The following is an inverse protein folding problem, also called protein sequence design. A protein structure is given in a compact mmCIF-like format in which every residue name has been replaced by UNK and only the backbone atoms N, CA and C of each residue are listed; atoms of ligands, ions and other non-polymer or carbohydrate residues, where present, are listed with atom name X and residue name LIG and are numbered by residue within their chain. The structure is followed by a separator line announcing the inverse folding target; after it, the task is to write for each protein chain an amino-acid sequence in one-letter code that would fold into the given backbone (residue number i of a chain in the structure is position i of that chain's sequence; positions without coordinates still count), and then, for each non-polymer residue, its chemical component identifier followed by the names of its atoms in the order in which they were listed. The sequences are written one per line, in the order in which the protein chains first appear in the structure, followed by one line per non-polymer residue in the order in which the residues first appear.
data_IF_806761015101
#
_entry.id   IF_806761015101
#
_cell.length_a   1.000
_cell.length_b   1.000
_cell.length_c   1.000
_cell.angle_alpha   90.00
_cell.angle_beta   90.00
_cell.angle_gamma   90.00
#
_symmetry.space_group_name_H-M   'P 1'
#
loop_
_entity.id
_entity.type
_entity.pdbx_description
1 polymer ?
#
# COMPACT_ATOMS: atom_id res chain seq x y z
N UNK A 1 -10.49 4.84 4.33
CA UNK A 1 -9.09 5.07 4.03
C UNK A 1 -8.15 4.69 4.54
N UNK A 2 -7.24 4.20 4.98
CA UNK A 2 -6.27 3.53 6.09
C UNK A 2 -5.36 4.93 5.80
N UNK A 3 -4.75 5.72 6.83
CA UNK A 3 -3.71 6.42 6.21
C UNK A 3 -2.21 6.08 7.19
N UNK A 4 -1.26 6.51 6.32
CA UNK A 4 0.12 5.97 6.91
C UNK A 4 0.44 6.38 7.68
N UNK A 5 0.23 6.98 8.69
CA UNK A 5 0.66 7.59 9.86
C UNK A 5 -0.63 7.63 11.15
N UNK A 6 -0.96 6.63 12.05
CA UNK A 6 -2.02 6.50 12.94
C UNK A 6 -1.98 7.76 13.91
N UNK A 7 -0.67 7.83 14.17
CA UNK A 7 -0.67 8.83 15.80
C UNK A 7 -1.06 10.53 14.57
N UNK A 8 -0.57 11.09 13.38
CA UNK A 8 -1.61 12.27 12.86
C UNK A 8 -2.31 12.14 12.62
N UNK A 9 -3.35 10.76 12.62
CA UNK A 9 -4.87 11.10 12.37
C UNK A 9 -5.27 10.76 13.06
N UNK A 10 -4.97 10.01 14.35
CA UNK A 10 -5.98 10.11 15.69
C UNK A 10 -5.70 11.18 17.07
N UNK A 11 -6.36 12.20 16.96
CA UNK A 11 -6.27 13.06 18.01
C UNK A 11 -6.08 13.17 19.53
N UNK A 12 -5.49 12.83 20.17
CA UNK A 12 -4.79 12.72 21.43
C UNK A 12 -5.43 12.77 22.47
N UNK A 13 -6.59 14.52 22.41
CA UNK A 13 -7.48 14.48 23.08
C UNK A 13 -9.12 13.88 23.02
N UNK A 14 -9.24 13.14 22.33
CA UNK A 14 -10.61 12.40 22.19
C UNK A 14 -10.30 10.96 22.38
N UNK A 15 -11.38 10.21 22.68
CA UNK A 15 -11.31 8.82 23.37
C UNK A 15 -11.49 8.09 21.53
N UNK A 16 -10.94 6.68 21.79
CA UNK A 16 -11.40 6.22 20.63
C UNK A 16 -12.67 5.82 20.27
N UNK A 17 -13.62 5.70 21.36
CA UNK A 17 -14.66 5.30 20.84
C UNK A 17 -15.75 7.02 20.82
N UNK A 18 -14.50 8.15 21.08
CA UNK A 18 -15.59 9.03 20.56
C UNK A 18 -15.37 9.24 18.98
N UNK A 19 -14.05 8.99 18.46
CA UNK A 19 -13.83 9.47 16.91
C UNK A 19 -14.69 8.48 16.27
N UNK A 20 -15.11 7.06 16.92
CA UNK A 20 -15.50 5.69 15.70
C UNK A 20 -16.82 6.31 16.14
N UNK A 21 -17.66 6.80 17.09
CA UNK A 21 -19.17 6.70 17.60
C UNK A 21 -19.52 8.48 16.36
N UNK A 22 -18.19 8.91 16.25
CA UNK A 22 -18.25 10.37 15.45
C UNK A 22 -18.77 10.27 13.90
N UNK A 23 -17.82 9.32 13.91
CA UNK A 23 -17.38 9.45 12.54
C UNK A 23 -18.63 8.35 11.77
N UNK A 24 -19.30 7.42 12.60
CA UNK A 24 -20.35 6.49 12.25
C UNK A 24 -21.67 7.02 11.92
N UNK A 25 -21.93 7.64 13.42
CA UNK A 25 -22.87 8.80 13.37
C UNK A 25 -23.39 9.95 12.35
N UNK A 26 -22.20 10.62 11.73
CA UNK A 26 -22.39 11.56 10.79
C UNK A 26 -22.56 11.00 9.24
N UNK A 27 -22.63 9.60 9.02
CA UNK A 27 -22.69 9.02 7.83
C UNK A 27 -23.70 7.99 7.73
N UNK A 28 -24.59 7.56 9.20
CA UNK A 28 -25.66 7.02 9.61
C UNK A 28 -26.51 7.71 10.93
N UNK A 29 -28.01 7.99 10.30
CA UNK A 29 -28.82 8.50 11.00
C UNK A 29 -29.07 7.13 12.31
N UNK A 30 -27.91 7.21 12.87
CA UNK A 30 -28.51 6.43 14.20
C UNK A 30 -28.17 6.54 15.68
N UNK A 31 -28.58 6.15 16.86
CA UNK A 31 -28.52 6.84 18.57
C UNK A 31 -27.28 6.45 18.81
N UNK A 32 -26.67 7.09 19.62
CA UNK A 32 -25.13 7.06 20.43
C UNK A 32 -25.16 5.53 20.72
N UNK A 33 -26.11 4.05 20.90
CA UNK A 33 -25.85 3.44 21.60
C UNK A 33 -25.58 2.62 20.61
N UNK A 34 -25.98 2.99 19.44
CA UNK A 34 -26.33 1.66 18.47
C UNK A 34 -24.59 1.70 17.62
N UNK A 35 -24.41 3.15 17.38
CA UNK A 35 -22.96 4.04 17.55
C UNK A 35 -22.17 3.31 17.81
N UNK A 36 -22.13 3.04 19.05
CA UNK A 36 -21.04 2.50 20.18
C UNK A 36 -21.00 0.75 19.82
N UNK A 37 -22.22 0.21 19.88
CA UNK A 37 -22.08 -1.53 19.33
C UNK A 37 -21.57 -1.07 18.19
N UNK A 38 -21.76 -0.71 16.78
CA UNK A 38 -20.79 -0.77 15.76
C UNK A 38 -19.71 -0.44 15.47
N UNK A 39 -18.78 0.43 17.10
CA UNK A 39 -17.58 0.87 17.06
C UNK A 39 -17.44 -0.19 17.38
N UNK A 40 -17.49 -1.06 18.49
CA UNK A 40 -17.03 -2.59 19.09
C UNK A 40 -16.90 -3.60 18.23
N UNK A 41 -18.08 -3.76 17.23
CA UNK A 41 -18.05 -4.25 16.26
C UNK A 41 -16.84 -4.00 15.27
N UNK A 42 -16.61 -3.09 14.85
CA UNK A 42 -15.47 -2.35 14.45
C UNK A 42 -13.90 -2.66 14.71
N UNK A 43 -13.80 -2.63 15.89
CA UNK A 43 -12.95 -2.63 16.88
C UNK A 43 -12.74 -4.44 17.03
N UNK A 44 -13.06 -4.92 17.63
CA UNK A 44 -13.52 -6.66 17.18
C UNK A 44 -12.82 -7.01 16.03
N UNK A 45 -13.48 -6.57 15.07
CA UNK A 45 -12.99 -7.34 13.63
C UNK A 45 -11.33 -6.79 13.03
N UNK A 46 -11.36 -5.65 13.35
CA UNK A 46 -9.95 -5.12 13.46
C UNK A 46 -8.45 -5.96 14.08
N UNK A 47 -9.25 -6.90 15.26
CA UNK A 47 -8.34 -7.45 16.33
C UNK A 47 -8.15 -6.80 17.46
N UNK A 48 -8.85 -5.54 17.68
CA UNK A 48 -8.04 -5.31 18.70
C UNK A 48 -8.32 -5.59 20.25
N UNK A 49 -7.66 -6.50 20.49
CA UNK A 49 -7.70 -6.36 22.06
C UNK A 49 -8.39 -5.83 23.15
N UNK A 50 -9.31 -6.40 24.22
CA UNK A 50 -10.03 -5.92 24.82
C UNK A 50 -11.06 -4.38 24.01
N UNK A 51 -11.74 -4.65 23.10
CA UNK A 51 -12.06 -3.72 22.04
C UNK A 51 -12.95 -3.08 22.64
N UNK A 52 -14.12 -3.46 23.89
CA UNK A 52 -15.04 -2.43 24.40
C UNK A 52 -14.07 -1.61 25.40
N UNK A 53 -13.27 -2.10 26.17
CA UNK A 53 -12.74 -1.30 27.24
C UNK A 53 -11.68 -0.31 26.42
N UNK A 54 -11.57 -0.68 25.27
CA UNK A 54 -10.26 0.05 24.27
C UNK A 54 -11.04 1.58 23.88
N UNK A 55 -12.55 1.31 24.11
CA UNK A 55 -13.28 2.88 23.43
C UNK A 55 -13.10 3.83 24.27
N UNK A 56 -12.89 4.13 25.67
CA UNK A 56 -12.51 4.55 26.58
C UNK A 56 -10.58 5.00 26.92
N UNK A 57 -10.40 4.16 25.99
CA UNK A 57 -9.06 4.34 26.20
C UNK A 57 -8.79 6.00 25.01
N UNK A 58 -7.66 6.91 25.20
CA UNK A 58 -7.12 7.74 24.07
C UNK A 58 -6.27 6.94 23.49
N UNK A 59 -5.48 7.48 22.15
CA UNK A 59 -4.58 7.03 21.53
C UNK A 59 -3.06 6.90 21.86
N UNK A 60 -2.78 7.68 22.67
CA UNK A 60 -2.02 7.96 23.29
C UNK A 60 -1.34 6.48 24.87
N UNK A 61 -2.74 5.84 24.68
CA UNK A 61 -2.32 5.01 25.81
C UNK A 61 -2.00 3.56 24.84
N UNK A 62 -2.33 3.74 23.61
CA UNK A 62 -2.10 2.64 22.65
C UNK A 62 -1.09 1.79 22.28
N UNK A 63 -0.42 0.89 21.82
CA UNK A 63 0.80 0.76 21.37
C UNK A 63 0.56 0.77 19.56
N UNK A 64 1.65 0.67 19.07
CA UNK A 64 1.48 1.55 17.30
C UNK A 64 1.01 0.45 16.58
N UNK A 65 0.95 -0.68 17.31
CA UNK A 65 0.09 -1.85 16.18
C UNK A 65 -1.55 -1.87 16.75
N UNK A 66 -1.71 -1.49 18.11
CA UNK A 66 -2.89 -1.01 18.92
C UNK A 66 -3.95 0.07 17.38
N UNK A 67 -3.12 1.35 17.45
CA UNK A 67 -3.51 2.43 16.58
C UNK A 67 -3.55 2.19 15.41
N UNK A 68 -2.67 1.26 14.58
CA UNK A 68 -3.01 0.65 13.38
C UNK A 68 -4.61 -0.01 13.57
N UNK A 69 -4.61 -0.89 14.38
CA UNK A 69 -5.75 -1.75 14.24
C UNK A 69 -7.18 -0.87 14.30
N UNK A 70 -7.28 0.48 15.38
CA UNK A 70 -8.48 1.49 15.76
C UNK A 70 -8.62 1.95 14.14
N UNK A 71 -7.49 2.25 13.41
CA UNK A 71 -7.23 3.16 11.86
C UNK A 71 -8.23 2.05 11.00
N UNK A 72 -7.87 0.60 11.60
CA UNK A 72 -8.66 -0.18 10.54
C UNK A 72 -10.10 0.00 10.65
N UNK A 73 -10.59 -0.40 11.67
CA UNK A 73 -11.72 -0.16 12.36
C UNK A 73 -12.66 0.99 11.64
N UNK A 74 -11.77 2.11 12.01
CA UNK A 74 -12.47 3.31 11.45
C UNK A 74 -12.91 3.14 10.23
N UNK A 75 -11.98 2.56 9.55
CA UNK A 75 -12.01 2.50 7.74
C UNK A 75 -13.41 1.21 7.04
N UNK A 76 -13.21 0.34 8.52
CA UNK A 76 -14.10 -0.72 7.50
C UNK A 76 -15.95 -0.66 8.81
N UNK A 77 -15.78 0.18 9.32
CA UNK A 77 -16.82 0.28 10.30
C UNK A 77 -18.52 0.93 9.70
N UNK A 78 -18.34 1.48 8.38
CA UNK A 78 -19.22 1.50 7.56
C UNK A 78 -19.75 0.71 6.28
N UNK A 79 -19.17 -0.31 6.20
CA UNK A 79 -18.85 -1.17 5.37
C UNK A 79 -18.77 -0.84 3.77
N UNK A 80 -17.44 -0.44 3.37
CA UNK A 80 -17.08 0.15 2.05
C UNK A 80 -16.97 -0.43 1.31
N UNK A 81 -17.27 -0.35 -0.53
CA UNK A 81 -17.51 -1.24 -1.45
C UNK A 81 -15.89 -0.85 -1.97
N UNK A 82 -15.32 0.04 -1.13
CA UNK A 82 -13.91 -0.17 -1.77
C UNK A 82 -12.88 0.84 -0.37
N UNK A 83 -11.76 -0.30 -0.44
CA UNK A 83 -10.76 0.32 0.48
C UNK A 83 -9.52 0.57 0.14
N UNK A 84 -9.31 1.80 0.68
CA UNK A 84 -7.91 2.41 0.09
C UNK A 84 -6.94 2.33 1.05
N UNK A 85 -5.88 1.54 1.15
CA UNK A 85 -4.90 1.85 2.25
C UNK A 85 -3.61 1.84 2.02
N UNK A 86 -3.02 3.15 2.55
CA UNK A 86 -2.23 3.51 2.09
C UNK A 86 -0.72 3.58 3.13
N UNK A 87 -0.03 2.63 2.90
CA UNK A 87 1.25 2.35 3.61
C UNK A 87 0.33 1.43 4.93
N UNK A 88 -0.28 0.93 5.38
CA UNK A 88 -1.24 0.52 6.52
C UNK A 88 -0.57 -0.41 7.31
N UNK A 89 0.78 -1.05 7.10
CA UNK A 89 1.68 -1.48 7.80
C UNK A 89 2.67 -0.73 8.07
N UNK A 90 3.30 0.19 7.82
CA UNK A 90 4.66 0.97 8.26
C UNK A 90 4.43 1.35 9.88
N UNK A 91 5.79 1.11 10.08
CA UNK A 91 5.99 1.22 11.41
C UNK A 91 5.89 -0.17 12.43
N UNK A 92 5.17 -1.15 11.57
CA UNK A 92 5.11 -2.14 12.49
C UNK A 92 5.36 -3.39 12.07
N UNK A 93 6.09 -4.58 12.94
CA UNK A 93 6.56 -5.69 13.37
C UNK A 93 6.25 -6.67 11.35
N UNK A 94 7.21 -7.50 11.24
CA UNK A 94 6.58 -8.12 10.43
C UNK A 94 5.27 -9.01 10.42
N UNK A 95 5.52 -9.65 11.56
CA UNK A 95 4.76 -10.52 12.36
C UNK A 95 3.21 -10.10 11.62
N UNK A 96 3.09 -8.97 12.42
CA UNK A 96 1.88 -8.02 12.85
C UNK A 96 1.33 -7.63 11.25
N UNK A 97 2.39 -7.18 10.86
CA UNK A 97 2.06 -7.12 9.54
C UNK A 97 1.46 -7.89 8.10
N UNK A 98 2.18 -8.88 8.62
CA UNK A 98 1.21 -10.09 7.68
C UNK A 98 -0.23 -10.45 8.39
N UNK A 99 -0.06 -10.23 9.64
CA UNK A 99 -1.34 -10.32 10.18
C UNK A 99 -2.65 -9.43 10.19
N UNK A 100 -2.25 -8.53 10.11
CA UNK A 100 -3.56 -6.94 9.40
C UNK A 100 -3.46 -7.46 7.88
N UNK A 101 -2.30 -7.53 7.07
CA UNK A 101 -2.75 -8.09 5.83
C UNK A 101 -3.33 -9.10 5.48
N UNK A 102 -3.82 -10.14 6.02
CA UNK A 102 -4.33 -11.52 6.06
C UNK A 102 -6.03 -11.28 6.32
N UNK A 103 -5.66 -10.34 7.40
CA UNK A 103 -7.22 -10.38 8.60
C UNK A 103 -8.14 -9.06 7.05
N UNK A 104 -7.64 -7.96 6.43
CA UNK A 104 -7.76 -6.71 5.42
C UNK A 104 -8.13 -7.98 4.73
N UNK A 105 -7.21 -9.16 3.84
CA UNK A 105 -8.36 -9.74 3.09
C UNK A 105 -8.83 -10.66 3.04
N UNK A 106 -8.97 -11.44 3.84
CA UNK A 106 -10.24 -12.38 4.50
C UNK A 106 -11.19 -11.46 4.52
N UNK A 107 -11.29 -10.39 5.14
CA UNK A 107 -12.47 -9.10 5.17
C UNK A 107 -12.99 -8.81 3.67
N UNK A 108 -12.23 -8.54 3.36
CA UNK A 108 -12.09 -7.75 1.45
C UNK A 108 -13.20 -9.03 0.72
N UNK A 109 -12.69 -10.43 0.62
CA UNK A 109 -13.15 -11.88 0.20
C UNK A 109 -14.73 -11.67 0.43
N UNK A 110 -15.13 -11.79 2.20
CA UNK A 110 -15.93 -11.55 2.74
C UNK A 110 -16.87 -10.39 2.61
N UNK A 111 -16.73 -9.35 2.23
CA UNK A 111 -17.93 -8.15 1.98
C UNK A 111 -17.80 -8.28 0.32
N UNK A 112 -17.09 -8.61 -0.32
CA UNK A 112 -17.11 -8.31 -2.20
C UNK A 112 -16.30 -7.04 -2.25
N UNK A 113 -15.91 -6.71 -1.38
CA UNK A 113 -14.87 -5.38 -1.14
C UNK A 113 -13.93 -4.91 -2.65
N UNK A 114 -13.76 -4.03 -3.22
CA UNK A 114 -12.22 -3.71 -3.46
C UNK A 114 -11.65 -2.97 -3.01
N UNK A 115 -9.79 -3.30 -2.65
CA UNK A 115 -9.29 -2.48 -1.90
C UNK A 115 -8.20 -2.44 -3.02
N UNK A 116 -8.11 -1.04 -2.90
CA UNK A 116 -6.16 -0.79 -3.90
C UNK A 116 -5.06 -0.44 -1.82
N UNK A 117 -4.07 -0.90 -2.14
CA UNK A 117 -2.89 -1.24 -1.05
C UNK A 117 -1.35 -0.26 -1.68
N UNK A 118 -1.48 0.53 -1.10
CA UNK A 118 -0.17 1.40 -1.42
C UNK A 118 0.94 1.10 -0.65
N UNK A 119 2.14 0.67 -1.37
CA UNK A 119 3.51 0.08 -0.27
C UNK A 119 4.57 0.24 -1.33
N UNK A 120 5.72 0.46 -0.77
CA UNK A 120 6.92 0.10 -1.36
C UNK A 120 7.57 -1.18 -1.05
N UNK A 121 7.06 -2.25 -0.49
CA UNK A 121 7.36 -3.46 -0.23
C UNK A 121 6.45 -4.51 -0.92
N UNK A 122 7.53 -4.74 -1.92
CA UNK A 122 7.25 -5.81 -2.99
C UNK A 122 6.82 -7.32 -2.38
N UNK A 123 7.51 -7.99 -1.17
CA UNK A 123 7.10 -8.72 -0.83
C UNK A 123 5.71 -9.26 -0.27
N UNK A 124 4.87 -8.14 0.49
CA UNK A 124 3.69 -7.78 1.24
C UNK A 124 3.12 -7.67 -0.61
N UNK A 125 3.49 -7.16 -1.89
CA UNK A 125 2.36 -6.99 -2.87
C UNK A 125 2.22 -8.17 -3.56
N UNK A 126 3.47 -9.13 -3.16
CA UNK A 126 3.41 -10.32 -3.98
C UNK A 126 2.64 -11.46 -3.23
N UNK A 127 2.28 -10.72 -2.29
CA UNK A 127 1.81 -12.04 -1.37
C UNK A 127 -0.07 -12.36 -1.46
N UNK A 128 -0.19 -10.45 -1.52
CA UNK A 128 -1.89 -10.09 -1.46
C UNK A 128 -2.32 -9.34 -2.39
N UNK A 129 -1.67 -8.95 -3.30
CA UNK A 129 -2.56 -8.22 -4.84
C UNK A 129 -3.09 -9.23 -5.77
N UNK A 130 -4.09 -8.91 -6.66
CA UNK A 130 -4.32 -9.48 -7.68
C UNK A 130 -3.39 -9.09 -9.14
N UNK A 131 -3.37 -7.60 -9.26
CA UNK A 131 -2.53 -6.58 -9.90
C UNK A 131 -1.71 -5.79 -9.21
N UNK A 132 -0.56 -5.55 -9.99
CA UNK A 132 0.10 -4.46 -9.23
C UNK A 132 0.44 -3.29 -10.65
N UNK A 133 0.59 -2.16 -9.74
CA UNK A 133 0.77 -0.98 -11.01
C UNK A 133 2.20 -0.32 -9.86
N UNK A 134 3.51 -0.45 -10.49
CA UNK A 134 4.49 0.74 -10.53
C UNK A 134 5.09 1.55 -10.59
N UNK A 135 4.63 2.55 -9.70
CA UNK A 135 5.41 3.97 -10.12
C UNK A 135 6.53 4.35 -9.34
N UNK A 136 6.64 5.28 -10.80
CA UNK A 136 8.06 5.95 -10.62
C UNK A 136 8.00 7.68 -11.13
N UNK A 137 8.37 8.49 -9.73
CA UNK A 137 7.65 10.04 -10.19
C UNK A 137 6.97 10.06 -10.42
N UNK A 138 5.89 9.48 -10.02
CA UNK A 138 4.64 10.72 -10.57
C UNK A 138 3.64 9.98 -11.55
N UNK A 139 4.52 8.73 -12.27
CA UNK A 139 3.72 8.05 -13.60
C UNK A 139 3.85 6.65 -13.17
N UNK A 140 2.85 6.05 -13.54
CA UNK A 140 2.56 4.87 -13.61
C UNK A 140 3.75 3.99 -14.79
N UNK A 141 4.59 3.71 -14.45
CA UNK A 141 5.41 2.98 -15.50
C UNK A 141 5.35 1.33 -16.24
N UNK A 142 4.61 0.54 -15.21
CA UNK A 142 4.17 -0.33 -15.74
C UNK A 142 3.04 -0.89 -14.74
N UNK A 143 2.28 -1.88 -15.30
CA UNK A 143 1.03 -2.40 -14.63
C UNK A 143 0.96 -3.97 -15.18
N UNK A 144 0.73 -4.61 -14.47
CA UNK A 144 0.20 -6.10 -14.80
C UNK A 144 -0.39 -7.32 -13.24
N UNK A 145 -0.74 -8.49 -14.12
CA UNK A 145 -1.44 -9.34 -12.80
C UNK A 145 -0.08 -9.43 -11.97
N UNK A 146 -0.13 -9.96 -10.48
CA UNK A 146 1.19 -9.90 -9.63
C UNK A 146 2.11 -10.67 -10.28
N UNK A 147 1.35 -12.12 -11.09
CA UNK A 147 2.60 -13.28 -11.28
C UNK A 147 3.13 -13.06 -12.16
N UNK A 148 2.67 -11.97 -13.64
CA UNK A 148 3.19 -12.03 -15.13
C UNK A 148 4.38 -10.48 -14.15
N UNK A 149 3.84 -9.68 -13.65
CA UNK A 149 5.25 -8.69 -12.90
C UNK A 149 6.02 -9.06 -12.51
N UNK A 150 6.26 -10.13 -11.48
CA UNK A 150 7.14 -10.49 -10.86
C UNK A 150 7.71 -11.72 -11.62
N UNK A 151 7.29 -12.66 -12.82
CA UNK A 151 8.00 -13.32 -13.69
C UNK A 151 8.61 -12.85 -14.72
N UNK A 152 7.92 -11.45 -15.89
CA UNK A 152 8.19 -10.86 -16.79
C UNK A 152 8.00 -9.55 -17.06
N UNK A 153 8.92 -8.33 -15.86
CA UNK A 153 8.18 -7.19 -15.65
C UNK A 153 9.46 -6.71 -16.90
N UNK A 154 8.73 -6.06 -17.48
CA UNK A 154 9.22 -5.34 -18.90
C UNK A 154 10.13 -3.65 -18.32
N UNK A 155 9.45 -2.75 -17.42
CA UNK A 155 10.60 -1.82 -17.45
C UNK A 155 11.37 -1.90 -16.42
N UNK A 156 12.83 -1.44 -16.78
CA UNK A 156 13.98 -1.36 -16.48
C UNK A 156 14.14 -1.22 -14.75
N UNK A 157 13.29 -0.33 -14.68
CA UNK A 157 13.11 0.56 -12.97
C UNK A 157 11.83 -1.28 -12.35
N UNK A 158 11.16 -1.61 -12.65
CA UNK A 158 10.70 -2.72 -12.31
C UNK A 158 11.97 -3.72 -12.34
N UNK A 159 12.37 -4.30 -13.06
CA UNK A 159 13.70 -5.26 -13.45
C UNK A 159 14.69 -4.96 -11.92
N UNK A 160 14.72 -3.73 -11.76
CA UNK A 160 15.66 -2.89 -10.50
C UNK A 160 15.18 -3.36 -9.55
N UNK A 161 13.67 -3.46 -9.11
CA UNK A 161 13.36 -3.12 -7.80
C UNK A 161 12.96 -4.44 -7.79
N UNK A 162 12.78 -5.57 -8.67
CA UNK A 162 12.40 -7.16 -8.42
C UNK A 162 13.90 -7.85 -7.63
N UNK A 163 15.02 -7.26 -8.75
CA UNK A 163 16.31 -7.37 -8.24
C UNK A 163 16.62 -7.27 -6.92
N UNK A 164 16.81 -6.52 -6.69
CA UNK A 164 16.44 -5.56 -5.41
C UNK A 164 16.12 -6.40 -4.03
N UNK A 165 15.12 -7.30 -4.16
CA UNK A 165 14.27 -8.01 -3.34
C UNK A 165 15.59 -8.79 -2.87
N UNK A 166 15.90 -9.23 -1.57
CA UNK A 166 16.69 -10.40 -0.83
C UNK A 166 16.00 -11.63 -1.55
N UNK A 167 17.43 -12.51 -1.51
CA UNK A 167 16.81 -13.69 -2.01
C UNK A 167 17.20 -14.66 -0.69
N UNK A 168 16.54 -15.04 0.22
CA UNK A 168 16.67 -15.97 1.33
C UNK A 168 17.83 -17.21 0.70
N UNK A 169 17.94 -17.74 -0.63
CA UNK A 169 18.54 -19.11 -0.83
C UNK A 169 20.10 -18.62 -1.10
N UNK A 170 20.19 -17.19 -1.35
CA UNK A 170 21.52 -16.86 -1.87
C UNK A 170 22.33 -16.57 -0.48
N UNK A 171 22.86 -16.73 0.05
CA UNK A 171 23.60 -16.87 1.74
C UNK A 171 25.19 -15.64 1.27
N UNK A 172 25.10 -15.50 -0.12
CA UNK A 172 26.46 -14.31 0.04
C UNK A 172 26.31 -13.43 -1.88
N UNK A 173 25.59 -12.58 -1.16
CA UNK A 173 26.33 -11.06 -2.55
C UNK A 173 26.13 -10.10 -2.23
N UNK A 174 26.17 -8.82 -3.28
CA UNK A 174 25.61 -7.86 -2.42
C UNK A 174 24.43 -7.63 -3.36
N UNK A 175 23.87 -7.06 -1.94
CA UNK A 175 21.94 -6.69 -2.74
C UNK A 175 22.05 -5.46 -4.42
N UNK A 176 21.32 -5.78 -5.30
CA UNK A 176 21.47 -4.95 -6.54
C UNK A 176 20.48 -3.91 -6.17
N UNK A 177 21.47 -2.59 -6.48
CA UNK A 177 20.61 -1.55 -5.95
C UNK A 177 20.61 -0.51 -7.30
N UNK A 178 19.61 -0.08 -7.79
CA UNK A 178 19.34 0.89 -8.53
C UNK A 178 20.05 1.82 -8.63
N UNK A 179 21.39 2.18 -9.22
CA UNK A 179 22.28 3.75 -9.54
C UNK A 179 21.52 5.07 -9.64
N UNK A 180 22.53 5.57 -9.33
CA UNK A 180 21.87 7.22 -9.10
C UNK A 180 20.91 7.90 -8.17
N UNK A 181 20.30 9.08 -8.03
CA UNK A 181 19.43 9.55 -7.05
C UNK A 181 18.07 9.59 -7.79
N UNK A 182 16.70 9.90 -7.14
CA UNK A 182 15.18 10.24 -7.73
C UNK A 182 15.53 12.15 -7.98
N UNK A 183 15.06 11.90 -9.31
CA UNK A 183 15.17 13.57 -10.10
C UNK A 183 14.38 14.16 -9.06
N UNK A 184 14.52 15.38 -8.53
CA UNK A 184 13.46 16.22 -7.80
C UNK A 184 12.38 16.53 -8.80
N UNK A 185 11.03 16.41 -7.88
CA UNK A 185 9.71 16.64 -8.80
C UNK A 185 9.65 17.64 -9.09
N UNK A 186 10.31 19.19 -8.85
CA UNK A 186 9.82 20.25 -9.50
C UNK A 186 10.97 20.69 -10.71
N UNK A 187 12.01 19.90 -11.06
CA UNK A 187 12.74 19.55 -12.34
C UNK A 187 13.04 18.18 -12.34
N UNK A 188 11.82 17.88 -13.90
CA UNK A 188 11.78 16.44 -14.47
C UNK A 188 12.69 16.84 -15.25
N UNK A 189 13.32 15.55 -16.03
CA UNK A 189 14.01 15.45 -17.07
C UNK A 189 12.97 15.92 -17.92
N UNK A 190 13.67 16.40 -19.48
CA UNK A 190 12.99 16.56 -20.86
C UNK A 190 11.59 15.51 -20.99
N UNK A 191 12.70 14.33 -20.68
CA UNK A 191 11.77 12.80 -21.72
C UNK A 191 11.88 12.40 -20.59
N UNK A 192 11.94 10.93 -20.68
CA UNK A 192 11.84 9.74 -19.81
C UNK A 192 12.09 9.98 -18.38
N UNK A 193 11.15 9.70 -17.20
CA UNK A 193 11.60 10.84 -15.75
C UNK A 193 12.42 9.58 -15.09
N UNK A 194 12.50 8.09 -16.08
CA UNK A 194 13.87 7.22 -15.51
C UNK A 194 14.93 7.41 -16.14
N UNK A 195 15.37 7.74 -16.75
CA UNK A 195 16.39 8.22 -18.35
C UNK A 195 17.47 8.00 -17.24
N UNK A 196 17.76 8.87 -16.41
CA UNK A 196 18.94 9.43 -15.47
C UNK A 196 19.25 8.17 -15.01
N UNK A 197 18.26 7.21 -14.67
CA UNK A 197 18.95 6.06 -13.58
C UNK A 197 18.75 4.81 -14.93
N UNK A 198 18.32 4.36 -15.75
CA UNK A 198 17.97 3.41 -16.74
C UNK A 198 19.68 3.04 -17.50
N UNK A 199 19.70 1.95 -16.84
CA UNK A 199 20.93 1.30 -18.11
C UNK A 199 20.71 0.92 -19.40
N UNK A 200 19.14 1.21 -19.77
CA UNK A 200 18.96 0.76 -21.04
C UNK A 200 18.32 2.00 -21.61
N UNK A 201 18.87 3.44 -21.27
CA UNK A 201 18.14 4.01 -21.88
C UNK A 201 18.54 4.93 -23.21
N UNK A 202 17.96 4.84 -23.98
CA UNK A 202 18.25 4.99 -25.74
C UNK A 202 18.08 7.13 -25.47
N UNK A 203 18.55 7.70 -27.09
CA UNK A 203 18.62 8.78 -26.84
C UNK A 203 17.21 9.25 -27.16
N UNK A 204 16.43 8.58 -27.28
CA UNK A 204 14.72 9.28 -27.50
C UNK A 204 14.34 9.34 -25.97
N UNK A 205 14.35 8.39 -25.35
CA UNK A 205 14.57 8.56 -23.89
C UNK A 205 14.78 9.83 -22.72
N UNK A 206 15.91 10.72 -23.74
CA UNK A 206 16.12 11.95 -23.25
C UNK A 206 15.65 13.14 -24.14
N UNK A 207 14.90 12.71 -25.09
CA UNK A 207 14.02 13.67 -26.08
C UNK A 207 12.43 13.95 -25.70
N UNK A 208 12.18 12.46 -25.42
CA UNK A 208 10.88 12.40 -25.07
C UNK A 208 9.95 11.65 -23.83
N UNK A 209 9.14 11.71 -23.85
CA UNK A 209 8.73 11.11 -22.35
C UNK A 209 7.40 9.77 -23.58
N UNK A 210 7.97 8.97 -23.08
CA UNK A 210 6.98 7.26 -23.45
C UNK A 210 5.78 7.76 -22.62
N UNK A 211 4.76 7.77 -24.38
CA UNK A 211 3.50 7.10 -23.36
C UNK A 211 2.93 5.83 -23.29
N UNK A 212 1.98 5.91 -22.08
CA UNK A 212 1.31 4.76 -21.29
C UNK A 212 0.81 3.56 -22.07
N UNK A 213 1.69 2.67 -22.65
CA UNK A 213 0.91 1.72 -23.77
C UNK A 213 -0.36 0.94 -22.84
N UNK A 214 -0.86 0.30 -23.25
CA UNK A 214 -1.88 -0.88 -23.06
C UNK A 214 -1.98 -2.13 -24.05
N UNK A 215 -1.83 -2.85 -23.64
CA UNK A 215 -2.06 -4.43 -24.08
C UNK A 215 -2.86 -5.42 -22.92
N UNK A 216 -4.10 -5.62 -23.16
CA UNK A 216 -5.26 -6.27 -22.29
C UNK A 216 -5.13 -5.91 -21.02
N UNK A 217 -4.65 -6.25 -19.65
CA UNK A 217 -4.65 -6.49 -18.51
C UNK A 217 -3.59 -5.75 -18.39
N UNK A 218 -2.13 -5.12 -19.51
CA UNK A 218 -1.06 -4.97 -19.15
C UNK A 218 -0.97 -3.52 -19.53
N UNK A 219 -0.04 -2.78 -18.49
CA UNK A 219 -0.13 -1.23 -19.50
C UNK A 219 1.65 -0.54 -18.95
N UNK A 220 2.38 -0.60 -20.06
CA UNK A 220 3.83 0.24 -20.06
C UNK A 220 4.41 1.13 -20.59
N UNK A 221 5.37 2.24 -19.85
CA UNK A 221 5.21 3.04 -20.12
C UNK A 221 7.13 3.14 -20.37
N UNK A 222 7.35 2.61 -21.59
CA UNK A 222 8.58 2.81 -22.09
C UNK A 222 9.23 2.19 -23.36
N UNK A 223 10.23 3.11 -23.72
CA UNK A 223 10.62 3.09 -25.21
C UNK A 223 11.31 2.08 -25.35
N UNK A 224 12.19 1.61 -24.41
CA UNK A 224 13.12 0.58 -24.67
C UNK A 224 12.93 -0.94 -23.38
N UNK A 225 11.79 -1.25 -23.67
CA UNK A 225 11.08 -2.36 -22.74
C UNK A 225 12.06 -3.90 -22.18
N UNK A 226 12.70 -4.08 -21.58
CA UNK A 226 13.89 -5.12 -21.52
C UNK A 226 12.79 -6.60 -21.34
N UNK A 227 13.70 -7.48 -21.88
CA UNK A 227 13.07 -9.18 -21.78
C UNK A 227 13.85 -9.13 -20.43
N UNK A 228 13.47 -9.94 -19.22
CA UNK A 228 13.80 -10.35 -17.89
C UNK A 228 14.01 -11.52 -17.69
N UNK A 229 15.69 -11.75 -17.12
CA UNK A 229 16.33 -13.14 -17.06
C UNK A 229 16.70 -12.77 -15.39
N UNK A 230 16.06 -13.80 -15.13
CA UNK A 230 16.11 -13.96 -13.29
C UNK A 230 17.82 -14.69 -13.71
N UNK A 231 19.17 -14.29 -13.54
CA UNK A 231 20.59 -14.52 -13.02
C UNK A 231 20.59 -14.99 -11.98
#
# INVERSE_FOLDING_TARGET
MIFQDPITSLDPVFTIGSVLEEVIRSHRNISRTEAREIAVGALVEAELPDAADRLDSYPHQLSGGMRQRVMIALAVALDPKLLIADEPTTALDVTVQAQILENLRARQREREMGMLLITHDLAVVASVADRVAVMYAGEIVEEAPVDELFSDPRHPYTQGLIRALPDISVSRGSLHSIPGRVPPPQVPPPGCLFAPRCEHALDLCWEASPELSRDGAKSLRCFNAQPFEMG
#
